data_IF_600255472712
#
_entry.id   IF_600255472712
#
_cell.length_a   1.000
_cell.length_b   1.000
_cell.length_c   1.000
_cell.angle_alpha   90.00
_cell.angle_beta   90.00
_cell.angle_gamma   90.00
#
_symmetry.space_group_name_H-M   'P 1'
#
loop_
_entity.id
_entity.type
_entity.pdbx_description
1 polymer ?
#
# COMPACT_ATOMS: atom_id res chain seq x y z
N UNK A 1 -28.15 -64.11 50.95
CA UNK A 1 -29.09 -63.49 49.98
C UNK A 1 -28.83 -61.94 50.17
N UNK A 2 -28.68 -61.51 51.18
CA UNK A 2 -28.57 -59.67 50.84
C UNK A 2 -27.25 -59.62 50.20
N UNK A 3 -26.25 -59.87 50.08
CA UNK A 3 -24.96 -59.24 49.36
C UNK A 3 -24.75 -59.46 47.81
N UNK A 4 -25.22 -60.33 47.52
CA UNK A 4 -24.61 -60.64 46.19
C UNK A 4 -26.16 -59.05 45.12
N UNK A 5 -27.47 -59.40 45.40
CA UNK A 5 -28.05 -58.20 45.06
C UNK A 5 -27.76 -57.04 45.02
N UNK A 6 -27.06 -56.85 45.94
CA UNK A 6 -26.30 -54.92 46.08
C UNK A 6 -24.76 -55.00 45.03
N UNK A 7 -24.01 -56.03 45.49
CA UNK A 7 -22.81 -56.18 44.25
C UNK A 7 -23.76 -55.98 42.78
N UNK A 8 -24.41 -56.41 42.61
CA UNK A 8 -24.92 -56.69 41.01
C UNK A 8 -25.73 -54.84 40.62
N UNK A 9 -26.38 -54.55 42.10
CA UNK A 9 -26.73 -53.14 41.43
C UNK A 9 -25.67 -52.14 41.51
N UNK A 10 -24.47 -52.25 42.51
CA UNK A 10 -23.72 -50.80 42.43
C UNK A 10 -22.65 -51.44 40.97
N UNK A 11 -22.45 -52.45 40.39
CA UNK A 11 -22.15 -52.84 38.98
C UNK A 11 -22.75 -52.31 38.05
N UNK A 12 -24.11 -52.49 38.03
CA UNK A 12 -24.83 -51.71 36.73
C UNK A 12 -24.76 -50.46 36.69
N UNK A 13 -24.47 -49.62 38.16
CA UNK A 13 -24.57 -48.18 38.09
C UNK A 13 -23.02 -47.61 37.31
N UNK A 14 -21.84 -48.03 38.38
CA UNK A 14 -20.29 -47.72 37.98
C UNK A 14 -20.26 -48.18 36.12
N UNK A 15 -21.44 -49.30 35.74
CA UNK A 15 -21.05 -49.56 34.08
C UNK A 15 -21.70 -48.33 33.07
N UNK A 16 -22.52 -47.78 33.82
CA UNK A 16 -23.87 -46.87 33.46
C UNK A 16 -22.94 -45.39 33.46
N UNK A 17 -22.54 -45.31 34.35
CA UNK A 17 -21.70 -43.89 34.41
C UNK A 17 -20.66 -43.95 33.58
N UNK A 18 -19.65 -45.31 33.78
CA UNK A 18 -17.71 -45.17 32.69
C UNK A 18 -18.89 -44.92 31.14
N UNK A 19 -20.04 -45.77 30.78
CA UNK A 19 -20.36 -45.42 29.66
C UNK A 19 -20.96 -44.40 29.22
N UNK A 20 -21.93 -43.18 30.13
CA UNK A 20 -22.27 -41.88 30.08
C UNK A 20 -21.05 -41.04 29.82
N UNK A 21 -19.69 -41.50 31.13
CA UNK A 21 -18.54 -40.54 30.55
C UNK A 21 -17.77 -40.54 29.68
N UNK A 22 -17.52 -41.79 28.71
CA UNK A 22 -16.99 -42.25 27.53
C UNK A 22 -18.05 -41.51 26.67
N UNK A 23 -19.25 -41.16 26.47
CA UNK A 23 -20.62 -40.29 25.73
C UNK A 23 -20.14 -39.32 25.65
N UNK A 24 -20.34 -38.77 26.56
CA UNK A 24 -19.95 -37.28 27.27
C UNK A 24 -18.55 -36.98 26.62
N UNK A 25 -17.68 -37.69 26.92
CA UNK A 25 -16.34 -37.42 26.21
C UNK A 25 -16.35 -37.53 24.63
N UNK A 26 -16.78 -38.69 24.19
CA UNK A 26 -16.89 -38.25 22.87
C UNK A 26 -17.62 -37.46 22.07
N UNK A 27 -18.89 -36.86 22.50
CA UNK A 27 -19.72 -35.76 22.29
C UNK A 27 -18.71 -34.37 22.44
N UNK A 28 -17.74 -34.08 23.83
CA UNK A 28 -17.06 -33.30 24.08
C UNK A 28 -16.03 -32.99 22.99
N UNK A 29 -15.42 -33.83 22.33
CA UNK A 29 -14.73 -34.22 21.29
C UNK A 29 -15.21 -33.84 19.79
N UNK A 30 -16.31 -34.55 19.35
CA UNK A 30 -16.98 -33.87 18.56
C UNK A 30 -17.46 -32.36 18.52
N UNK A 31 -17.93 -31.95 19.53
CA UNK A 31 -18.47 -30.46 19.67
C UNK A 31 -17.23 -29.86 19.59
N UNK A 32 -16.03 -29.86 20.08
CA UNK A 32 -15.02 -29.43 20.04
C UNK A 32 -14.26 -29.50 18.73
N UNK A 33 -14.46 -30.18 17.94
CA UNK A 33 -13.74 -30.68 16.53
C UNK A 33 -15.17 -30.04 15.40
N UNK A 34 -16.30 -29.73 15.53
CA UNK A 34 -16.84 -28.96 15.17
C UNK A 34 -16.88 -27.62 15.28
N UNK A 35 -16.41 -27.29 16.46
CA UNK A 35 -15.95 -25.46 16.76
C UNK A 35 -14.51 -25.41 16.58
N UNK A 36 -14.02 -26.24 16.14
CA UNK A 36 -12.86 -26.83 15.50
C UNK A 36 -12.87 -26.58 14.04
N UNK A 37 -13.45 -27.16 13.64
CA UNK A 37 -13.53 -27.24 11.86
C UNK A 37 -14.55 -25.91 11.34
N UNK A 38 -15.16 -25.44 11.84
CA UNK A 38 -16.20 -24.00 12.07
C UNK A 38 -15.50 -23.46 12.19
N UNK A 39 -14.60 -22.79 13.10
CA UNK A 39 -13.40 -21.94 13.62
C UNK A 39 -11.77 -21.93 12.68
N UNK A 40 -11.90 -22.66 11.93
CA UNK A 40 -10.84 -22.28 11.20
C UNK A 40 -11.17 -21.96 9.93
N UNK A 41 -11.72 -21.40 9.38
CA UNK A 41 -11.74 -20.74 7.99
C UNK A 41 -11.60 -19.08 8.25
N UNK A 42 -10.41 -19.17 8.74
CA UNK A 42 -10.10 -17.77 8.99
C UNK A 42 -9.12 -17.51 7.39
N UNK A 43 -10.44 -16.97 6.61
CA UNK A 43 -10.07 -16.89 5.32
C UNK A 43 -8.89 -15.79 5.39
N UNK A 44 -8.30 -15.96 4.40
CA UNK A 44 -6.92 -15.09 3.45
C UNK A 44 -7.58 -14.05 3.28
N UNK A 45 -8.22 -13.21 3.63
CA UNK A 45 -8.74 -11.83 3.02
C UNK A 45 -7.71 -11.24 2.54
N UNK A 46 -7.61 -10.89 1.03
CA UNK A 46 -6.81 -10.25 0.25
C UNK A 46 -6.60 -8.87 1.18
N UNK A 47 -5.87 -8.57 1.16
CA UNK A 47 -5.32 -6.79 2.06
C UNK A 47 -6.22 -5.89 1.56
N UNK A 48 -7.07 -5.22 2.13
CA UNK A 48 -7.98 -3.79 1.66
C UNK A 48 -6.98 -2.88 1.24
N UNK A 49 -6.99 -2.77 -0.22
CA UNK A 49 -6.08 -1.45 -0.52
C UNK A 49 -7.08 -0.08 -0.93
N UNK A 50 -6.07 1.57 -0.64
CA UNK A 50 -6.88 2.15 -0.50
C UNK A 50 -6.16 3.53 -1.14
N UNK A 51 -6.66 4.62 -1.26
CA UNK A 51 -5.24 5.63 -0.98
C UNK A 51 -4.24 5.69 -0.32
N UNK A 52 -3.06 5.36 -0.96
CA UNK A 52 -1.63 5.96 -0.23
C UNK A 52 -1.03 4.53 0.17
N UNK A 53 -2.37 3.03 -0.24
CA UNK A 53 -1.59 1.56 -0.13
C UNK A 53 -0.43 1.46 -0.75
N UNK A 54 0.20 0.49 -0.64
CA UNK A 54 1.69 0.13 -1.49
C UNK A 54 1.99 -0.95 -1.69
N UNK A 55 2.99 -2.22 -2.45
CA UNK A 55 3.42 -3.13 -2.55
C UNK A 55 2.62 -4.17 -3.74
N UNK A 56 3.03 -5.22 -3.90
CA UNK A 56 2.76 -6.08 -5.36
C UNK A 56 1.43 -6.16 -5.51
N UNK A 57 0.52 -5.90 -4.31
CA UNK A 57 -1.32 -6.47 -4.18
C UNK A 57 -1.81 -4.59 -5.22
N UNK A 58 -1.07 -3.78 -4.60
CA UNK A 58 -1.57 -2.96 -5.78
C UNK A 58 -0.95 -2.35 -7.17
N UNK A 59 0.19 -3.46 -7.65
CA UNK A 59 0.66 -3.86 -9.27
C UNK A 59 -0.11 -4.78 -9.38
N UNK A 60 -0.31 -5.41 -8.77
CA UNK A 60 -1.27 -6.59 -9.14
C UNK A 60 -3.01 -6.20 -9.82
N UNK A 61 -3.30 -5.26 -8.92
CA UNK A 61 -4.43 -4.40 -9.32
C UNK A 61 -4.38 -3.30 -10.24
N UNK A 62 -3.23 -2.92 -10.57
CA UNK A 62 -3.09 -1.64 -11.06
C UNK A 62 -2.68 -2.83 -12.71
N UNK A 63 -1.76 -3.90 -13.01
CA UNK A 63 -1.68 -4.54 -13.88
C UNK A 63 -3.26 -4.82 -14.57
N UNK A 64 -3.93 -5.69 -13.72
CA UNK A 64 -5.72 -6.43 -13.78
C UNK A 64 -6.06 -4.76 -14.64
N UNK A 65 -6.61 -3.59 -14.09
CA UNK A 65 -6.96 -2.55 -14.91
C UNK A 65 -6.80 -2.10 -15.84
N UNK A 66 -5.39 -2.02 -15.95
CA UNK A 66 -4.01 -1.57 -17.31
C UNK A 66 -4.40 -2.57 -18.19
N UNK A 67 -5.13 -4.20 -17.92
CA UNK A 67 -5.34 -5.05 -19.30
C UNK A 67 -6.97 -4.23 -19.60
N UNK A 68 -7.84 -4.23 -18.90
CA UNK A 68 -9.13 -4.04 -18.84
C UNK A 68 -8.60 -2.13 -19.57
N UNK A 69 -8.16 -1.52 -19.54
CA UNK A 69 -8.49 -0.47 -20.03
C UNK A 69 -8.98 0.93 -19.15
N UNK A 70 -9.12 0.16 -17.48
CA UNK A 70 -9.51 0.93 -16.90
C UNK A 70 -8.32 1.93 -16.41
N UNK A 71 -6.94 1.65 -16.52
CA UNK A 71 -5.54 2.44 -15.74
C UNK A 71 -4.69 2.31 -17.04
N UNK A 72 -4.53 3.97 -17.07
CA UNK A 72 -3.32 4.26 -18.23
C UNK A 72 -2.06 4.59 -18.01
N UNK A 73 -2.14 4.60 -16.30
CA UNK A 73 -1.19 4.51 -15.24
C UNK A 73 0.62 3.24 -15.31
N UNK A 74 1.63 3.39 -15.22
CA UNK A 74 2.26 2.76 -14.68
C UNK A 74 2.05 1.62 -13.14
N UNK A 75 2.60 0.56 -13.62
CA UNK A 75 2.47 -0.19 -12.56
C UNK A 75 3.92 -0.52 -11.65
N UNK A 76 3.29 0.56 -10.75
CA UNK A 76 4.31 0.91 -9.54
C UNK A 76 4.09 0.91 -8.37
N UNK A 77 2.79 -0.25 -8.03
CA UNK A 77 2.97 -0.70 -6.69
C UNK A 77 2.27 0.47 -5.48
N UNK A 78 1.87 2.06 -5.96
CA UNK A 78 1.64 2.57 -5.74
C UNK A 78 0.21 3.13 -5.74
N UNK A 79 -0.71 3.11 -4.50
CA UNK A 79 -1.80 3.82 -4.92
C UNK A 79 -2.44 4.96 -4.85
N UNK A 80 -2.21 5.94 -5.70
CA UNK A 80 -2.45 7.13 -5.97
C UNK A 80 -3.84 7.72 -6.46
N UNK A 81 -3.95 8.52 -6.92
CA UNK A 81 -5.36 9.56 -7.33
C UNK A 81 -5.68 8.60 -8.77
N UNK A 82 -4.06 8.17 -9.83
CA UNK A 82 -4.98 7.53 -11.01
C UNK A 82 -5.30 6.11 -10.89
N UNK A 83 -4.58 5.55 -9.97
CA UNK A 83 -5.00 4.00 -9.43
C UNK A 83 -6.67 4.45 -8.87
N UNK A 84 -6.84 5.49 -7.40
CA UNK A 84 -8.09 5.95 -6.99
C UNK A 84 -8.86 5.89 -8.33
N UNK A 85 -9.02 6.66 -9.08
CA UNK A 85 -9.85 7.08 -10.50
C UNK A 85 -10.09 5.80 -10.83
N UNK A 86 -9.08 4.54 -11.29
CA UNK A 86 -8.94 4.21 -11.98
C UNK A 86 -10.30 2.46 -11.20
N UNK A 87 -9.88 2.39 -9.90
CA UNK A 87 -11.06 1.62 -9.42
C UNK A 87 -11.82 1.86 -9.03
N UNK A 88 -12.78 3.42 -9.00
CA UNK A 88 -13.68 3.71 -9.08
C UNK A 88 -14.28 3.95 -10.51
N UNK A 89 -13.82 4.04 -10.96
CA UNK A 89 -14.50 3.91 -12.54
C UNK A 89 -14.64 2.14 -12.67
N UNK A 90 -13.87 1.08 -12.76
CA UNK A 90 -13.63 0.01 -12.53
C UNK A 90 -14.99 -0.27 -11.43
N UNK A 91 -15.22 -0.31 -10.41
CA UNK A 91 -16.36 -0.19 -9.61
C UNK A 91 -18.02 0.34 -9.97
N UNK A 92 -17.95 2.01 -10.61
CA UNK A 92 -19.02 2.02 -11.28
C UNK A 92 -19.66 1.12 -12.54
N UNK A 93 -18.50 0.63 -13.38
CA UNK A 93 -18.60 -0.17 -14.65
C UNK A 93 -19.26 -1.47 -14.28
N UNK A 94 -18.83 -2.10 -12.85
CA UNK A 94 -18.81 -3.08 -12.34
C UNK A 94 -20.34 -3.34 -11.59
N UNK A 95 -20.83 -2.15 -11.32
CA UNK A 95 -22.21 -2.34 -10.47
C UNK A 95 -21.52 -2.06 -8.72
N UNK A 96 -20.49 -1.88 -8.64
CA UNK A 96 -19.84 -1.92 -7.16
C UNK A 96 -20.10 -0.61 -6.78
N UNK A 97 -20.18 0.04 -5.16
CA UNK A 97 -20.05 1.37 -5.09
C UNK A 97 -18.70 2.06 -5.29
N UNK A 98 -18.54 2.95 -5.90
CA UNK A 98 -17.60 3.59 -6.40
C UNK A 98 -16.81 4.57 -5.37
N UNK A 99 -16.62 3.95 -4.35
CA UNK A 99 -15.76 4.68 -3.31
C UNK A 99 -13.64 4.65 -3.55
N UNK A 100 -13.73 3.82 -4.48
CA UNK A 100 -12.56 3.80 -4.84
C UNK A 100 -11.52 3.19 -3.45
N UNK A 101 -12.24 2.08 -2.66
CA UNK A 101 -11.60 0.72 -1.93
C UNK A 101 -11.36 -0.58 -2.64
N UNK A 102 -10.27 -0.92 -3.16
CA UNK A 102 -10.25 -2.16 -3.13
C UNK A 102 -10.24 -3.44 -2.16
N UNK A 103 -11.41 -3.77 -1.46
CA UNK A 103 -11.97 -4.48 -0.58
C UNK A 103 -12.66 -5.57 -1.23
N UNK A 104 -13.54 -6.57 -0.54
CA UNK A 104 -13.71 -7.69 -0.70
C UNK A 104 -14.18 -8.01 -1.98
N UNK A 105 -15.83 -6.92 -1.81
CA UNK A 105 -16.10 -6.87 -3.29
C UNK A 105 -15.16 -6.83 -4.49
N UNK A 106 -14.65 -5.97 -4.47
CA UNK A 106 -14.13 -5.56 -5.86
C UNK A 106 -12.56 -6.54 -5.79
N UNK A 107 -11.92 -6.99 -5.04
CA UNK A 107 -10.84 -8.00 -5.25
C UNK A 107 -11.70 -9.16 -5.67
N UNK A 108 -13.18 -9.56 -5.89
CA UNK A 108 -13.94 -10.91 -6.05
C UNK A 108 -14.21 -9.92 -7.86
N UNK A 109 -14.39 -9.21 -7.89
CA UNK A 109 -14.92 -9.26 -9.23
C UNK A 109 -13.65 -8.61 -9.93
N UNK A 110 -12.12 -8.19 -9.43
CA UNK A 110 -10.95 -8.38 -10.50
C UNK A 110 -10.30 -9.73 -10.52
N UNK A 111 -11.49 -10.68 -9.95
CA UNK A 111 -11.09 -12.39 -10.87
C UNK A 111 -9.93 -12.85 -8.93
N UNK A 112 -9.79 -11.98 -8.18
CA UNK A 112 -9.19 -12.55 -7.04
C UNK A 112 -10.34 -12.75 -5.91
N UNK A 113 -10.59 -13.85 -5.52
CA UNK A 113 -11.12 -13.96 -5.08
C UNK A 113 -10.48 -15.06 -3.45
N UNK A 114 -11.06 -15.02 -2.26
CA UNK A 114 -10.28 -15.99 -1.40
C UNK A 114 -9.82 -17.86 -1.97
N UNK A 115 -10.35 -17.84 -3.08
CA UNK A 115 -10.83 -19.12 -3.37
C UNK A 115 -9.75 -19.91 -4.26
N UNK A 116 -9.12 -18.55 -4.62
CA UNK A 116 -7.51 -18.81 -5.49
C UNK A 116 -6.37 -18.29 -4.81
N UNK A 117 -6.21 -18.59 -3.45
CA UNK A 117 -5.09 -18.34 -2.65
C UNK A 117 -4.11 -19.72 -2.65
N UNK A 118 -3.16 -19.30 -3.99
CA UNK A 118 -2.22 -20.17 -4.13
C UNK A 118 -1.40 -20.68 -2.39
N UNK A 119 -0.92 -21.86 -1.99
CA UNK A 119 -0.47 -22.23 -0.84
C UNK A 119 -0.39 -21.28 0.10
N UNK A 120 -0.55 -21.43 1.27
CA UNK A 120 -0.43 -20.88 2.72
C UNK A 120 1.07 -20.41 2.51
N UNK A 121 1.70 -19.40 2.82
CA UNK A 121 2.87 -18.86 3.34
C UNK A 121 2.66 -18.70 4.51
N UNK A 122 3.60 -19.41 5.50
CA UNK A 122 3.11 -19.67 7.19
C UNK A 122 3.63 -18.26 7.86
N UNK A 123 3.08 -18.39 8.78
CA UNK A 123 2.70 -17.14 9.45
C UNK A 123 3.68 -15.95 9.79
N UNK A 124 2.96 -14.86 9.29
CA UNK A 124 3.61 -13.51 9.48
C UNK A 124 3.69 -13.15 11.32
N UNK A 125 5.24 -13.58 11.55
CA UNK A 125 5.98 -13.91 12.90
C UNK A 125 7.05 -13.54 12.72
N UNK A 126 8.08 -12.15 13.02
CA UNK A 126 9.51 -12.20 13.42
C UNK A 126 10.41 -12.97 12.65
N UNK A 127 11.25 -12.15 11.91
CA UNK A 127 12.57 -11.52 11.89
C UNK A 127 13.34 -11.10 10.94
N UNK A 128 13.85 -10.16 10.65
CA UNK A 128 14.91 -9.14 10.06
C UNK A 128 15.43 -10.26 9.00
N UNK A 129 16.26 -9.76 7.71
CA UNK A 129 16.78 -8.56 8.02
C UNK A 129 17.21 -8.51 6.33
N UNK A 130 17.58 -7.62 5.90
CA UNK A 130 18.27 -7.20 4.25
C UNK A 130 17.83 -7.12 2.94
N UNK A 131 16.69 -7.73 2.53
CA UNK A 131 16.15 -7.79 1.52
C UNK A 131 14.68 -6.53 1.01
N UNK A 132 14.50 -6.12 1.75
CA UNK A 132 13.04 -4.81 2.31
C UNK A 132 13.70 -3.61 2.10
N UNK A 133 14.95 -3.12 1.61
CA UNK A 133 15.59 -2.11 1.63
C UNK A 133 15.28 -1.90 0.12
N UNK A 134 16.28 -2.49 -0.65
CA UNK A 134 16.74 -2.78 -2.06
C UNK A 134 15.55 -2.46 -2.76
N UNK A 135 14.02 -3.52 -2.76
CA UNK A 135 13.03 -3.30 -3.28
C UNK A 135 12.32 -1.65 -2.89
N UNK A 136 12.24 -1.49 -1.90
CA UNK A 136 11.25 -0.08 -1.44
C UNK A 136 12.65 1.13 -2.07
N UNK A 137 13.72 0.81 -2.06
CA UNK A 137 14.65 2.29 -2.37
C UNK A 137 13.87 2.46 -3.76
N UNK A 138 14.03 0.56 -4.59
CA UNK A 138 13.90 1.01 -5.95
C UNK A 138 12.58 1.63 -6.12
N UNK A 139 11.30 1.25 -5.68
CA UNK A 139 10.04 1.46 -6.00
C UNK A 139 10.26 3.33 -5.67
N UNK A 140 10.52 3.61 -4.66
CA UNK A 140 10.46 4.69 -3.94
C UNK A 140 11.48 6.01 -5.25
N UNK A 141 12.31 5.05 -5.27
CA UNK A 141 13.57 6.20 -6.51
C UNK A 141 12.99 6.36 -7.67
N UNK A 142 12.50 5.09 -8.08
CA UNK A 142 11.41 5.13 -9.81
C UNK A 142 10.07 6.56 -9.12
N UNK A 143 9.12 6.62 -8.12
CA UNK A 143 8.08 7.65 -8.17
C UNK A 143 8.95 8.74 -8.23
N UNK A 144 10.29 8.78 -7.14
CA UNK A 144 10.48 10.10 -7.27
C UNK A 144 11.52 10.71 -8.46
N UNK A 145 11.96 9.71 -9.02
CA UNK A 145 12.56 10.22 -10.51
C UNK A 145 11.44 10.46 -11.51
N UNK A 146 10.19 9.40 -11.44
CA UNK A 146 9.11 10.25 -12.63
C UNK A 146 8.53 12.27 -12.23
N UNK A 147 8.52 12.26 -11.10
CA UNK A 147 8.16 13.59 -10.41
C UNK A 147 9.36 14.52 -10.91
N UNK A 148 10.46 14.07 -10.87
CA UNK A 148 11.36 14.93 -10.94
C UNK A 148 12.05 14.87 -12.54
N UNK A 149 11.46 14.14 -13.20
CA UNK A 149 11.10 13.92 -14.60
C UNK A 149 10.57 15.48 -14.84
N UNK A 150 9.22 14.96 -14.51
CA UNK A 150 7.95 15.63 -14.87
C UNK A 150 8.08 17.25 -14.61
N UNK A 151 8.63 17.73 -13.43
CA UNK A 151 8.83 19.08 -13.03
C UNK A 151 10.16 19.48 -13.38
N UNK A 152 11.24 18.84 -13.76
CA UNK A 152 12.59 19.33 -13.87
C UNK A 152 13.59 18.60 -14.95
N UNK A 153 12.75 17.84 -15.76
CA UNK A 153 13.60 17.16 -16.91
C UNK A 153 14.68 18.41 -17.57
N UNK A 154 14.14 19.65 -18.20
CA UNK A 154 14.95 20.61 -18.53
C UNK A 154 15.58 21.46 -17.69
N UNK A 155 15.92 20.95 -16.74
CA UNK A 155 16.94 21.68 -15.41
C UNK A 155 18.28 20.85 -15.10
N UNK A 156 19.27 21.74 -15.31
CA UNK A 156 20.71 21.04 -14.86
C UNK A 156 20.60 19.72 -13.57
N UNK A 157 21.96 18.98 -13.48
CA UNK A 157 21.47 17.85 -12.20
C UNK A 157 20.89 18.20 -11.00
N UNK A 158 22.17 19.55 -10.53
CA UNK A 158 21.55 20.26 -9.72
C UNK A 158 20.19 21.02 -8.83
N UNK A 159 19.44 20.73 -10.36
CA UNK A 159 18.15 21.42 -10.18
C UNK A 159 16.90 20.04 -10.38
N UNK A 160 17.37 18.85 -10.72
CA UNK A 160 17.01 17.82 -10.87
C UNK A 160 16.71 17.35 -9.49
N UNK A 161 17.82 17.50 -8.80
CA UNK A 161 18.19 16.86 -7.35
C UNK A 161 17.22 18.19 -6.23
N UNK A 162 17.16 19.13 -6.24
CA UNK A 162 16.68 20.12 -5.57
C UNK A 162 15.48 19.51 -5.73
N UNK A 163 14.29 19.67 -6.58
CA UNK A 163 13.78 19.12 -6.49
C UNK A 163 13.11 18.00 -5.69
N UNK A 164 14.11 16.84 -6.00
CA UNK A 164 13.87 15.67 -5.57
C UNK A 164 13.96 15.66 -3.71
N UNK A 165 15.04 16.55 -3.79
CA UNK A 165 14.99 17.31 -2.17
C UNK A 165 13.60 17.88 -1.29
N UNK A 166 13.40 19.20 -2.00
CA UNK A 166 11.95 19.42 -1.85
C UNK A 166 10.93 18.52 -1.10
N UNK A 167 10.71 17.11 -1.96
CA UNK A 167 9.85 16.75 -1.87
C UNK A 167 10.45 15.43 -0.21
N UNK A 168 11.87 15.16 -0.21
CA UNK A 168 12.28 14.69 1.10
C UNK A 168 12.01 15.68 2.35
N UNK A 169 11.85 16.68 2.21
CA UNK A 169 12.20 18.05 2.76
C UNK A 169 10.72 17.95 3.71
N UNK A 170 9.70 17.97 2.91
CA UNK A 170 8.26 17.80 3.33
C UNK A 170 7.62 17.05 3.42
N UNK A 171 8.35 15.43 3.54
CA UNK A 171 8.26 14.20 3.88
C UNK A 171 8.67 14.31 5.47
N UNK A 172 9.73 14.98 5.95
CA UNK A 172 10.20 15.21 6.93
C UNK A 172 9.53 16.54 8.00
N UNK A 173 8.72 17.09 7.18
CA UNK A 173 7.92 18.41 7.88
C UNK A 173 6.54 17.87 8.31
N UNK A 174 6.43 18.46 9.82
CA UNK A 174 4.95 17.83 9.92
C UNK A 174 4.10 18.78 9.70
N UNK A 175 4.11 19.65 8.40
CA UNK A 175 3.30 20.29 7.78
C UNK A 175 2.59 19.71 6.62
N UNK A 176 3.56 18.43 6.46
CA UNK A 176 3.23 17.62 5.02
C UNK A 176 2.67 16.55 5.06
N UNK A 177 2.22 15.55 4.55
CA UNK A 177 2.30 14.16 4.43
C UNK A 177 3.86 13.51 4.62
N UNK A 178 3.55 12.45 5.84
CA UNK A 178 5.13 11.58 6.42
C UNK A 178 5.26 10.92 5.11
N UNK A 179 4.41 10.43 3.99
CA UNK A 179 5.11 9.48 3.02
C UNK A 179 5.35 9.69 1.74
N UNK A 180 6.49 9.56 1.03
CA UNK A 180 6.77 10.02 -0.29
C UNK A 180 5.29 9.68 -1.39
N UNK A 181 4.85 8.81 -1.14
CA UNK A 181 3.19 8.73 -1.81
C UNK A 181 2.49 9.68 -1.40
N UNK A 182 2.44 10.13 -0.20
CA UNK A 182 1.66 10.86 0.14
C UNK A 182 2.17 12.48 0.21
N UNK A 183 3.18 12.91 -0.18
CA UNK A 183 3.52 14.41 -0.42
C UNK A 183 3.30 14.56 -2.47
N UNK A 184 3.83 13.13 -2.91
CA UNK A 184 3.77 12.61 -4.40
C UNK A 184 2.32 13.23 -5.41
N UNK A 185 1.17 12.89 -4.01
CA UNK A 185 -0.22 12.67 -5.05
C UNK A 185 -1.12 13.68 -3.84
N UNK A 186 -0.49 14.47 -3.28
CA UNK A 186 -1.20 15.55 -2.53
C UNK A 186 -1.50 16.68 -4.10
N UNK A 187 -2.90 16.98 -3.74
CA UNK A 187 -3.85 17.62 -4.85
C UNK A 187 -3.34 19.00 -5.45
N UNK A 188 -3.14 18.72 -6.72
CA UNK A 188 -1.90 19.63 -6.91
C UNK A 188 -0.37 20.25 -6.62
N UNK A 189 0.02 19.36 -6.05
CA UNK A 189 1.42 19.67 -5.37
C UNK A 189 2.68 19.74 -6.92
N UNK A 190 2.28 19.24 -7.62
CA UNK A 190 3.07 18.60 -8.86
C UNK A 190 2.10 18.18 -9.94
N UNK A 191 2.28 19.41 -11.03
CA UNK A 191 1.35 19.59 -12.12
C UNK A 191 1.91 18.16 -13.14
N UNK A 192 3.17 17.43 -13.15
CA UNK A 192 3.46 16.40 -13.56
C UNK A 192 2.62 15.07 -13.66
N UNK A 193 2.47 15.27 -12.07
CA UNK A 193 1.03 14.25 -11.75
C UNK A 193 0.25 14.40 -12.16
N UNK A 194 -0.35 15.58 -12.00
CA UNK A 194 -2.15 15.83 -12.43
C UNK A 194 -2.05 15.24 -13.72
N UNK A 195 -1.46 16.09 -14.75
CA UNK A 195 -1.50 15.80 -16.16
C UNK A 195 -1.09 14.33 -17.31
N UNK A 196 -0.45 13.36 -16.09
CA UNK A 196 -0.16 12.04 -16.47
C UNK A 196 1.02 12.38 -17.05
N UNK A 197 1.98 13.38 -16.99
CA UNK A 197 3.17 13.43 -17.52
C UNK A 197 3.77 12.41 -16.89
N UNK A 198 4.16 12.03 -15.45
CA UNK A 198 4.22 11.32 -14.58
C UNK A 198 4.74 9.70 -15.59
N UNK A 199 4.08 9.42 -16.50
CA UNK A 199 3.90 8.27 -17.39
C UNK A 199 5.08 8.53 -18.33
N UNK A 200 5.70 9.64 -18.44
CA UNK A 200 6.75 9.52 -19.30
C UNK A 200 8.20 8.62 -19.50
N UNK A 201 8.94 8.10 -20.82
CA UNK A 201 9.92 7.52 -20.11
C UNK A 201 10.93 7.93 -18.86
N UNK A 202 11.60 7.69 -18.20
CA UNK A 202 12.18 7.83 -17.20
C UNK A 202 13.98 8.08 -17.49
N UNK A 203 14.65 9.34 -18.02
CA UNK A 203 16.06 9.05 -17.94
C UNK A 203 17.31 9.25 -17.16
N UNK A 204 18.44 8.53 -17.45
CA UNK A 204 19.43 7.81 -16.29
C UNK A 204 19.25 9.15 -15.17
N UNK A 205 19.33 10.36 -16.18
CA UNK A 205 19.24 11.61 -14.88
C UNK A 205 18.25 11.76 -13.96
N UNK A 206 17.32 11.62 -14.10
CA UNK A 206 16.56 11.78 -13.25
C UNK A 206 16.15 10.47 -12.30
N UNK A 207 17.02 9.49 -12.75
CA UNK A 207 16.94 8.34 -11.70
C UNK A 207 18.07 8.70 -10.95
N UNK A 208 19.32 9.07 -11.22
CA UNK A 208 20.62 9.18 -11.02
C UNK A 208 20.26 10.53 -9.63
N UNK A 209 19.07 11.68 -10.01
CA UNK A 209 19.19 12.82 -9.37
C UNK A 209 17.89 12.23 -7.83
N UNK A 210 17.51 11.19 -8.47
CA UNK A 210 16.14 10.53 -7.39
C UNK A 210 17.73 9.77 -6.28
N UNK A 211 18.13 8.86 -7.16
CA UNK A 211 18.93 8.56 -5.53
C UNK A 211 20.14 9.22 -5.09
N UNK A 212 20.28 10.24 -5.30
CA UNK A 212 21.68 11.46 -5.09
C UNK A 212 20.35 12.49 -3.54
N UNK A 213 19.26 12.55 -3.97
CA UNK A 213 18.44 13.42 -2.91
C UNK A 213 18.13 12.10 -1.82
N UNK A 214 17.81 10.80 -2.24
CA UNK A 214 17.46 9.74 -0.98
C UNK A 214 18.88 9.29 -0.58
N UNK A 215 19.96 9.75 -1.02
CA UNK A 215 21.21 9.41 -0.29
C UNK A 215 21.23 10.41 0.41
N UNK A 216 20.53 11.77 0.78
CA UNK A 216 20.66 13.04 1.61
C UNK A 216 21.57 14.08 1.16
N UNK A 217 21.52 14.38 -0.47
CA UNK A 217 22.32 15.27 -0.90
C UNK A 217 21.13 16.76 -1.75
N UNK A 218 21.11 17.43 -0.50
CA UNK A 218 20.03 18.66 -0.65
C UNK A 218 20.77 20.20 -0.96
N UNK A 219 20.66 20.38 -2.67
CA UNK A 219 21.55 21.49 -2.78
C UNK A 219 20.34 22.85 -2.77
N UNK A 220 19.40 22.57 -2.38
CA UNK A 220 18.31 23.98 -1.74
C UNK A 220 18.84 24.40 -0.23
N UNK A 221 18.89 23.57 0.65
CA UNK A 221 19.15 24.00 2.01
C UNK A 221 18.15 24.11 2.74
N UNK A 222 17.13 23.01 2.66
CA UNK A 222 15.62 22.87 3.28
C UNK A 222 14.87 23.29 2.88
N UNK A 223 14.58 23.79 1.77
CA UNK A 223 13.61 24.24 1.05
C UNK A 223 12.48 23.59 1.08
N UNK A 224 11.17 23.48 1.08
CA UNK A 224 9.83 22.49 1.11
C UNK A 224 9.11 23.45 0.03
N UNK A 225 8.80 24.76 -0.39
CA UNK A 225 8.55 24.73 -2.07
C UNK A 225 9.60 25.29 -3.14
N UNK A 226 9.28 25.58 -4.51
CA UNK A 226 9.90 25.53 -5.61
C UNK A 226 8.45 26.01 -6.13
N UNK A 227 9.22 27.19 -7.46
CA UNK A 227 8.80 27.30 -8.44
C UNK A 227 9.40 28.17 -9.71
N UNK A 228 9.00 28.61 -10.60
CA UNK A 228 9.64 28.60 -11.76
C UNK A 228 8.76 30.54 -11.91
N UNK A 229 9.69 31.53 -12.07
CA UNK A 229 9.24 32.96 -12.16
C UNK A 229 8.88 32.95 -13.57
N UNK A 230 8.78 32.66 -14.24
CA UNK A 230 8.66 32.55 -15.39
C UNK A 230 7.26 32.20 -15.81
N UNK A 231 6.73 31.08 -15.07
CA UNK A 231 5.12 30.81 -14.92
C UNK A 231 4.22 31.89 -14.14
N UNK A 232 3.15 31.65 -14.04
CA UNK A 232 1.92 32.40 -13.63
C UNK A 232 2.01 31.10 -12.31
N UNK A 233 1.87 31.91 -11.52
CA UNK A 233 1.92 31.58 -9.49
C UNK A 233 0.87 31.96 -9.31
N UNK A 234 0.44 31.56 -7.64
CA UNK A 234 -0.35 32.17 -6.80
C UNK A 234 1.01 33.44 -5.94
N UNK A 235 0.10 34.50 -5.43
CA UNK A 235 0.73 35.77 -5.25
C UNK A 235 1.35 35.46 -4.21
N UNK A 236 0.61 34.53 -2.92
CA UNK A 236 1.07 33.88 -1.65
C UNK A 236 2.52 33.28 -1.88
N UNK A 237 2.65 32.64 -2.99
CA UNK A 237 4.28 31.38 -3.11
C UNK A 237 5.42 33.10 -2.64
N UNK A 238 5.39 33.83 -3.46
CA UNK A 238 6.43 35.41 -3.24
C UNK A 238 6.42 36.04 -1.52
N UNK A 239 5.76 35.23 -0.61
CA UNK A 239 5.80 35.86 0.53
C UNK A 239 6.88 34.64 1.62
N UNK A 240 7.06 33.44 0.59
CA UNK A 240 8.11 32.68 0.97
C UNK A 240 9.16 33.12 1.35
N UNK A 241 10.75 32.84 2.31
CA UNK A 241 11.62 33.06 2.25
C UNK A 241 12.38 32.48 1.35
N UNK A 242 13.04 33.18 -0.17
CA UNK A 242 13.95 32.58 -0.34
C UNK A 242 15.31 32.24 0.07
N UNK A 243 15.62 30.84 -0.16
CA UNK A 243 16.79 30.30 0.00
C UNK A 243 17.79 30.32 -1.60
N UNK A 244 17.03 29.92 -2.52
CA UNK A 244 17.91 29.64 -3.48
C UNK A 244 17.27 29.97 -5.06
N UNK A 245 18.09 29.64 -6.27
CA UNK A 245 17.78 29.94 -7.70
C UNK A 245 18.76 28.53 -8.23
N UNK A 246 18.12 28.02 -8.23
CA UNK A 246 18.98 26.55 -9.10
C UNK A 246 18.12 26.75 -10.51
N UNK A 247 18.88 26.20 -11.69
CA UNK A 247 18.44 26.37 -13.03
C UNK A 247 17.52 27.55 -12.85
N UNK A 248 16.29 27.17 -13.60
CA UNK A 248 15.06 28.17 -13.70
C UNK A 248 14.16 28.31 -12.85
N UNK A 249 14.33 27.30 -11.22
CA UNK A 249 13.95 27.39 -10.58
C UNK A 249 14.10 28.37 -9.33
N UNK A 250 12.61 28.79 -8.54
CA UNK A 250 13.01 29.50 -7.18
C UNK A 250 12.90 28.24 -5.79
N UNK A 251 13.41 28.24 -5.07
CA UNK A 251 13.08 27.58 -3.47
C UNK A 251 13.33 28.38 -2.37
N UNK A 252 12.39 28.17 -1.54
CA UNK A 252 12.07 28.52 -0.49
C UNK A 252 11.39 27.65 0.56
N UNK A 253 11.53 28.84 2.03
CA UNK A 253 10.42 27.63 3.15
C UNK A 253 9.85 28.54 3.39
#
# INVERSE_FOLDING_TARGET
MKNDQEVHFLAGRVKQNKSLLLILGALFVITFAIIAFNGYEASAQNRTLHWGSRGNEVSTVQQKLRQWGYYHGFTDGLYGSATYNAVREFQRKNGLRADGVVGKSTWAALGYSAAAAQKPSAPAAANTDVSRGVVRTSQDVMLLARVIEGEAADEPTSGKVAVGAVILNRIRSSAFPNTLAGVVYQPLAFESVANGQVNRPLTNDSISAARQAMAGWDPTGGATFFWNPSKRVSSWIWSRQIIARIGRHVFAR
#
